data_IF_801361143958
#
_entry.id   IF_801361143958
#
_cell.length_a   1.000
_cell.length_b   1.000
_cell.length_c   1.000
_cell.angle_alpha   90.00
_cell.angle_beta   90.00
_cell.angle_gamma   90.00
#
_symmetry.space_group_name_H-M   'P 1'
#
loop_
_entity.id
_entity.type
_entity.pdbx_description
1 polymer ?
#
# COMPACT_ATOMS: atom_id res chain seq x y z
N UNK A 1 -58.63 20.86 -71.88
CA UNK A 1 -57.44 21.05 -71.89
C UNK A 1 -57.01 21.64 -70.50
N UNK A 2 -57.07 20.58 -69.94
CA UNK A 2 -56.59 21.03 -67.82
C UNK A 2 -55.41 20.47 -67.19
N UNK A 3 -54.62 21.91 -66.95
CA UNK A 3 -53.58 21.87 -66.45
C UNK A 3 -53.01 21.54 -65.29
N UNK A 4 -52.47 20.32 -64.82
CA UNK A 4 -52.30 19.49 -63.73
C UNK A 4 -51.23 20.52 -63.19
N UNK A 5 -50.95 21.60 -61.78
CA UNK A 5 -50.04 21.45 -61.10
C UNK A 5 -49.44 20.92 -60.16
N UNK A 6 -48.56 20.27 -60.20
CA UNK A 6 -48.07 19.33 -59.17
C UNK A 6 -46.84 19.98 -58.21
N UNK A 7 -47.46 20.85 -57.07
CA UNK A 7 -46.65 21.32 -56.06
C UNK A 7 -45.58 20.38 -55.04
N UNK A 8 -44.38 20.71 -55.73
CA UNK A 8 -43.25 19.72 -54.75
C UNK A 8 -43.39 20.33 -53.14
N UNK A 9 -43.38 19.27 -52.38
CA UNK A 9 -43.46 20.04 -50.24
C UNK A 9 -41.81 19.37 -50.36
N UNK A 10 -41.57 20.61 -50.26
CA UNK A 10 -39.84 20.20 -49.72
C UNK A 10 -40.16 20.04 -48.13
N UNK A 11 -39.92 18.75 -47.83
CA UNK A 11 -39.56 18.48 -45.91
C UNK A 11 -38.35 19.08 -45.53
N UNK A 12 -38.50 19.84 -44.82
CA UNK A 12 -37.04 20.17 -43.97
C UNK A 12 -37.08 19.12 -43.11
N UNK A 13 -35.90 18.52 -43.48
CA UNK A 13 -35.14 17.74 -41.96
C UNK A 13 -34.54 18.53 -40.91
N UNK A 14 -34.77 18.56 -40.41
CA UNK A 14 -34.38 19.27 -38.55
C UNK A 14 -33.48 18.06 -38.37
N UNK A 15 -32.53 17.83 -38.32
CA UNK A 15 -31.26 17.19 -37.91
C UNK A 15 -30.98 17.63 -36.33
N UNK A 16 -31.02 17.10 -35.71
CA UNK A 16 -31.08 17.08 -34.43
C UNK A 16 -29.55 16.43 -34.05
N UNK A 17 -28.77 17.68 -33.29
CA UNK A 17 -27.87 17.13 -33.31
C UNK A 17 -27.60 15.54 -32.16
N UNK A 18 -27.30 14.98 -32.95
CA UNK A 18 -26.95 12.88 -32.45
C UNK A 18 -25.65 13.81 -31.12
N UNK A 19 -26.17 13.98 -29.97
CA UNK A 19 -25.20 13.89 -28.60
C UNK A 19 -25.17 12.52 -28.53
N UNK A 20 -23.66 12.34 -29.31
CA UNK A 20 -22.37 11.31 -29.52
C UNK A 20 -22.39 11.33 -27.64
N UNK A 21 -22.62 9.77 -27.48
CA UNK A 21 -22.33 9.30 -26.48
C UNK A 21 -20.88 9.17 -26.44
N UNK A 22 -20.15 9.79 -26.07
CA UNK A 22 -18.67 9.21 -26.22
C UNK A 22 -18.11 8.03 -25.20
N UNK A 23 -17.46 6.85 -25.55
CA UNK A 23 -17.58 5.66 -25.09
C UNK A 23 -16.61 6.28 -23.58
N UNK A 24 -17.07 5.42 -23.03
CA UNK A 24 -16.24 5.53 -21.58
C UNK A 24 -14.68 5.09 -22.01
N UNK A 25 -13.92 6.01 -20.97
CA UNK A 25 -12.51 5.43 -21.45
C UNK A 25 -12.53 4.61 -20.64
N UNK A 26 -11.70 3.13 -21.22
CA UNK A 26 -11.58 2.14 -20.25
C UNK A 26 -10.09 1.76 -19.37
N UNK A 27 -10.18 2.24 -18.23
CA UNK A 27 -9.05 1.63 -17.33
C UNK A 27 -9.41 1.03 -16.24
N UNK A 28 -7.47 -0.08 -16.50
CA UNK A 28 -7.35 -0.93 -15.40
C UNK A 28 -6.30 -0.51 -14.61
N UNK A 29 -7.58 -1.25 -13.50
CA UNK A 29 -6.87 -0.81 -12.36
C UNK A 29 -5.95 -2.55 -11.66
N UNK A 30 -5.50 -2.67 -11.63
CA UNK A 30 -4.08 -3.97 -11.51
C UNK A 30 -3.80 -4.37 -9.68
N UNK A 31 -3.81 -5.64 -8.92
CA UNK A 31 -4.05 -6.03 -7.76
C UNK A 31 -3.64 -7.19 -7.60
N UNK A 32 -2.15 -7.21 -6.87
CA UNK A 32 -1.40 -8.45 -6.89
C UNK A 32 -2.17 -9.45 -6.03
N UNK A 33 -2.93 -8.61 -4.84
CA UNK A 33 -3.43 -8.97 -3.96
C UNK A 33 -4.76 -9.72 -4.24
N UNK A 34 -5.11 -10.75 -3.25
CA UNK A 34 -6.70 -11.51 -3.41
C UNK A 34 -7.89 -10.42 -3.70
N UNK A 35 -8.93 -11.06 -3.91
CA UNK A 35 -9.98 -10.32 -4.02
C UNK A 35 -10.86 -10.48 -2.66
N UNK A 36 -10.38 -11.40 -2.14
CA UNK A 36 -11.29 -11.53 -0.60
C UNK A 36 -10.64 -10.86 0.34
N UNK A 37 -9.51 -9.78 -0.05
CA UNK A 37 -8.60 -8.96 0.63
C UNK A 37 -9.39 -7.78 1.57
N UNK A 38 -9.62 -7.59 2.57
CA UNK A 38 -10.19 -6.46 3.38
C UNK A 38 -10.56 -4.72 2.44
N UNK A 39 -8.93 -4.53 2.23
CA UNK A 39 -8.52 -3.31 1.73
C UNK A 39 -9.27 -3.14 0.25
N UNK A 40 -9.20 -5.03 -0.56
CA UNK A 40 -9.80 -4.32 -1.82
C UNK A 40 -11.58 -4.22 -1.94
N UNK A 41 -12.17 -5.18 -1.14
CA UNK A 41 -13.56 -4.93 -0.46
C UNK A 41 -13.75 -3.33 -0.23
N UNK A 42 -13.44 -3.15 1.21
CA UNK A 42 -13.80 -2.11 1.69
C UNK A 42 -12.89 -0.46 1.62
N UNK A 43 -12.12 -0.82 0.76
CA UNK A 43 -11.20 0.60 -0.05
C UNK A 43 -11.18 0.94 -1.52
N UNK A 44 -10.32 -0.05 -1.98
CA UNK A 44 -10.68 -0.06 -3.49
C UNK A 44 -11.69 0.01 -4.45
N UNK A 45 -12.87 -1.03 -3.87
CA UNK A 45 -13.95 -1.18 -4.80
C UNK A 45 -14.79 0.41 -4.59
N UNK A 46 -15.04 0.88 -3.40
CA UNK A 46 -15.31 1.96 -2.75
C UNK A 46 -14.62 3.33 -3.51
N UNK A 47 -13.59 3.33 -3.94
CA UNK A 47 -12.84 4.31 -4.40
C UNK A 47 -13.55 4.03 -5.86
N UNK A 48 -12.90 3.05 -6.74
CA UNK A 48 -13.55 3.03 -7.99
C UNK A 48 -15.17 3.31 -8.08
N UNK A 49 -15.92 2.90 -7.36
CA UNK A 49 -17.58 3.13 -7.70
C UNK A 49 -17.52 4.74 -7.17
N UNK A 50 -16.97 5.43 -6.60
CA UNK A 50 -16.92 6.88 -6.05
C UNK A 50 -16.11 7.38 -6.93
N UNK A 51 -15.15 7.47 -7.58
CA UNK A 51 -14.69 7.87 -8.89
C UNK A 51 -15.74 7.45 -10.19
N UNK A 52 -16.16 6.94 -10.74
CA UNK A 52 -16.84 6.63 -11.82
C UNK A 52 -18.13 6.88 -11.63
N UNK A 53 -18.88 7.17 -10.23
CA UNK A 53 -20.03 7.91 -10.48
C UNK A 53 -19.65 9.72 -10.55
N UNK A 54 -19.29 9.81 -9.75
CA UNK A 54 -18.39 11.40 -9.98
C UNK A 54 -18.35 12.02 -11.42
N UNK A 55 -17.30 10.79 -11.86
CA UNK A 55 -17.47 11.29 -13.47
C UNK A 55 -18.21 10.88 -14.65
N UNK A 56 -19.32 10.59 -13.93
CA UNK A 56 -20.35 10.73 -15.01
C UNK A 56 -20.45 9.43 -16.23
N UNK A 57 -19.89 8.53 -16.78
CA UNK A 57 -19.85 7.67 -17.73
C UNK A 57 -18.34 8.25 -18.52
N UNK A 58 -17.58 9.42 -18.00
CA UNK A 58 -16.16 9.51 -18.78
C UNK A 58 -15.33 8.50 -18.64
N UNK A 59 -15.13 7.58 -17.60
CA UNK A 59 -14.07 6.62 -17.36
C UNK A 59 -14.75 5.69 -16.82
N UNK A 60 -14.34 4.23 -17.59
CA UNK A 60 -14.75 2.84 -16.92
C UNK A 60 -13.35 2.26 -16.45
N UNK A 61 -13.64 1.89 -14.84
CA UNK A 61 -12.17 1.49 -14.43
C UNK A 61 -12.60 -0.18 -13.81
N UNK A 62 -11.89 -1.28 -14.62
CA UNK A 62 -11.77 -2.32 -14.75
C UNK A 62 -10.71 -2.76 -13.33
N UNK A 63 -11.11 -3.38 -12.43
CA UNK A 63 -10.50 -4.04 -11.25
C UNK A 63 -10.16 -5.53 -11.61
N UNK A 64 -8.54 -5.48 -11.70
CA UNK A 64 -8.12 -7.18 -12.29
C UNK A 64 -7.34 -7.57 -10.31
N UNK A 65 -7.83 -8.22 -9.59
CA UNK A 65 -7.35 -9.03 -8.57
C UNK A 65 -6.66 -9.65 -8.68
N UNK A 66 -5.99 -10.86 -7.83
CA UNK A 66 -5.39 -11.95 -7.85
C UNK A 66 -4.31 -11.60 -8.72
N UNK A 67 -3.47 -11.07 -9.05
CA UNK A 67 -2.65 -10.71 -9.88
C UNK A 67 -2.94 -11.12 -11.75
N UNK A 68 -4.40 -10.78 -11.76
CA UNK A 68 -4.93 -11.02 -13.00
C UNK A 68 -4.07 -10.12 -14.58
N UNK A 69 -2.91 -8.84 -13.86
CA UNK A 69 -2.44 -8.26 -14.82
C UNK A 69 -0.78 -8.63 -14.75
N UNK A 70 -0.70 -9.24 -13.60
CA UNK A 70 0.62 -9.21 -13.37
C UNK A 70 0.40 -9.60 -11.43
N UNK A 71 1.22 -11.35 -11.98
CA UNK A 71 1.42 -11.94 -10.28
C UNK A 71 2.75 -11.40 -9.37
N UNK A 72 3.67 -11.17 -9.66
CA UNK A 72 4.50 -10.49 -8.90
C UNK A 72 4.45 -9.23 -8.55
N UNK A 73 4.30 -9.32 -7.27
CA UNK A 73 4.26 -8.07 -6.51
C UNK A 73 4.97 -7.09 -6.80
N UNK A 74 6.63 -7.41 -7.14
CA UNK A 74 7.46 -6.23 -7.72
C UNK A 74 7.26 -5.53 -9.07
N UNK A 75 6.78 -6.12 -9.32
CA UNK A 75 6.32 -5.50 -11.59
C UNK A 75 4.94 -4.58 -11.21
N UNK A 76 4.61 -4.77 -9.84
CA UNK A 76 3.25 -4.08 -9.98
C UNK A 76 3.48 -2.05 -10.60
N UNK A 77 4.35 -1.77 -9.82
CA UNK A 77 4.87 -0.04 -10.53
C UNK A 77 5.50 -0.36 -11.91
N UNK A 78 6.30 -1.09 -12.41
CA UNK A 78 6.25 -1.44 -13.96
C UNK A 78 5.28 -1.56 -14.74
N UNK A 79 3.97 -2.23 -14.43
CA UNK A 79 2.49 -2.49 -15.07
C UNK A 79 2.06 -1.22 -15.49
N UNK A 80 1.93 0.08 -14.43
CA UNK A 80 1.75 1.23 -14.70
C UNK A 80 2.23 1.90 -15.71
N UNK A 81 3.73 1.95 -15.91
CA UNK A 81 4.87 2.91 -16.91
C UNK A 81 4.75 2.27 -17.97
N UNK A 82 4.42 0.65 -18.38
CA UNK A 82 4.33 0.26 -19.52
C UNK A 82 2.88 0.09 -20.37
N UNK A 83 2.08 0.92 -19.52
CA UNK A 83 0.58 1.41 -19.80
C UNK A 83 -0.04 -0.15 -19.80
N UNK A 84 0.43 -1.44 -19.07
CA UNK A 84 -0.33 -2.90 -19.22
C UNK A 84 -1.68 -2.29 -18.04
N UNK A 85 -1.36 -1.55 -16.94
CA UNK A 85 -2.34 -1.25 -16.05
C UNK A 85 -2.33 0.37 -16.07
N UNK A 86 -3.54 1.03 -15.69
CA UNK A 86 -3.89 2.42 -15.57
C UNK A 86 -3.53 2.92 -14.11
N UNK A 87 -4.15 2.16 -13.03
CA UNK A 87 -3.64 2.20 -11.97
C UNK A 87 -2.92 0.66 -11.44
N UNK A 88 -2.13 0.43 -10.39
CA UNK A 88 -1.95 -0.47 -9.31
C UNK A 88 -1.47 -0.18 -8.11
N UNK A 89 -1.83 -1.32 -7.59
CA UNK A 89 -1.57 -1.25 -6.11
C UNK A 89 0.16 -1.80 -6.41
N UNK A 90 0.41 -1.04 -5.23
CA UNK A 90 1.71 -1.17 -5.20
C UNK A 90 2.72 -1.12 -3.47
N UNK A 91 3.84 -1.64 -3.01
CA UNK A 91 4.12 -2.00 -2.25
C UNK A 91 6.02 -1.66 -1.90
N UNK A 92 6.00 -0.11 -2.20
CA UNK A 92 7.37 0.34 -2.77
C UNK A 92 8.57 -0.14 -2.17
N UNK A 93 8.71 -1.55 -0.99
CA UNK A 93 9.87 -2.02 -0.61
C UNK A 93 9.72 -3.27 -1.41
N UNK A 94 8.48 -3.62 -1.76
CA UNK A 94 8.91 -4.93 -2.80
C UNK A 94 10.15 -4.31 -4.47
N UNK A 95 10.50 -3.31 -4.40
CA UNK A 95 11.09 -2.90 -5.84
C UNK A 95 12.69 -1.80 -5.24
N UNK A 96 13.69 -2.94 -4.62
CA UNK A 96 14.64 -2.29 -3.91
C UNK A 96 15.34 -1.41 -4.76
N UNK A 97 15.27 0.18 -4.59
CA UNK A 97 15.99 0.79 -5.63
C UNK A 97 15.29 1.81 -6.28
N UNK A 98 13.74 1.15 -6.69
CA UNK A 98 13.01 1.70 -7.73
C UNK A 98 12.16 3.18 -6.72
N UNK A 99 12.14 3.01 -5.11
CA UNK A 99 11.66 4.10 -3.99
C UNK A 99 12.49 4.36 -2.87
N UNK A 100 14.26 4.36 -3.17
CA UNK A 100 14.86 4.58 -2.06
C UNK A 100 14.69 5.83 -1.23
N UNK A 101 13.94 6.50 -1.67
CA UNK A 101 13.56 8.16 -0.24
C UNK A 101 12.44 7.41 0.53
N UNK A 102 11.15 6.75 0.18
CA UNK A 102 10.36 5.85 0.99
C UNK A 102 10.83 5.07 2.21
N UNK A 103 12.17 4.38 1.63
CA UNK A 103 12.48 4.10 3.05
C UNK A 103 12.53 4.70 4.38
N UNK A 104 12.49 6.06 4.44
CA UNK A 104 12.61 6.48 5.95
C UNK A 104 11.53 6.73 6.15
N UNK A 105 9.92 5.74 5.75
CA UNK A 105 8.91 5.69 6.61
C UNK A 105 8.80 4.50 6.62
N UNK A 106 10.06 3.45 6.50
CA UNK A 106 10.30 2.24 7.66
C UNK A 106 11.09 2.14 8.19
N UNK A 107 11.90 3.16 8.71
CA UNK A 107 12.36 3.36 9.93
C UNK A 107 12.14 2.57 10.77
N UNK A 108 12.59 1.66 11.74
CA UNK A 108 11.97 1.32 13.16
C UNK A 108 11.53 2.07 14.14
N UNK A 109 10.89 2.16 15.37
CA UNK A 109 10.54 3.02 15.70
C UNK A 109 10.60 4.54 15.71
N UNK A 110 9.72 4.56 14.37
CA UNK A 110 9.81 6.19 13.58
C UNK A 110 8.69 6.58 14.09
N UNK A 111 7.78 5.81 13.94
CA UNK A 111 6.21 6.44 14.15
C UNK A 111 5.45 5.64 15.49
N UNK A 112 4.64 6.18 15.79
CA UNK A 112 3.30 5.61 17.39
C UNK A 112 2.41 4.96 17.29
N UNK A 113 1.77 5.23 15.84
CA UNK A 113 1.23 4.19 14.94
C UNK A 113 0.60 4.89 13.54
N UNK A 114 -0.51 3.68 13.53
CA UNK A 114 -0.58 4.05 11.82
C UNK A 114 -1.27 5.37 10.95
N UNK A 115 -2.19 5.68 12.20
CA UNK A 115 -2.75 7.26 11.43
C UNK A 115 -1.75 8.07 11.47
N UNK A 116 -0.95 8.17 12.58
CA UNK A 116 1.04 9.17 12.23
C UNK A 116 1.31 9.04 10.92
N UNK A 117 1.75 7.80 10.59
CA UNK A 117 2.67 7.25 9.85
C UNK A 117 1.95 7.53 8.17
N UNK A 118 0.23 6.93 8.21
CA UNK A 118 -0.69 7.31 6.79
C UNK A 118 -0.15 8.86 6.73
N UNK A 119 -0.69 9.76 7.74
CA UNK A 119 -0.92 11.24 7.61
C UNK A 119 0.55 11.79 7.16
N UNK A 120 1.87 11.62 7.77
CA UNK A 120 2.72 11.52 7.66
C UNK A 120 3.32 11.46 6.02
N UNK A 121 2.74 10.16 6.09
CA UNK A 121 3.57 10.06 4.51
C UNK A 121 2.99 10.59 3.32
N UNK A 122 1.40 10.33 3.48
CA UNK A 122 0.23 11.00 2.40
C UNK A 122 1.07 12.71 2.39
N UNK A 123 1.04 13.24 3.47
CA UNK A 123 1.34 14.80 3.26
C UNK A 123 2.88 14.83 2.98
N UNK A 124 3.63 14.70 2.93
CA UNK A 124 5.18 14.60 2.09
C UNK A 124 5.49 14.11 1.12
N UNK A 125 4.38 12.86 0.42
CA UNK A 125 4.44 13.11 -1.16
C UNK A 125 3.51 13.77 -1.97
N UNK A 126 2.54 13.93 -1.21
CA UNK A 126 1.42 15.27 -1.57
C UNK A 126 2.26 16.64 -2.23
N UNK A 127 3.10 16.72 -0.92
CA UNK A 127 4.22 17.77 -0.92
C UNK A 127 5.47 18.09 -2.18
N UNK A 128 5.44 16.81 -2.26
CA UNK A 128 6.30 16.69 -3.51
C UNK A 128 8.24 16.56 -2.64
N UNK A 129 7.63 16.21 -1.56
CA UNK A 129 8.86 16.33 -0.76
C UNK A 129 9.51 14.81 -0.84
N UNK A 130 9.06 13.30 -1.39
CA UNK A 130 9.84 12.51 -1.75
C UNK A 130 9.63 12.39 -3.26
N UNK A 131 11.12 12.15 -3.80
CA UNK A 131 11.21 12.40 -5.87
C UNK A 131 10.50 10.83 -5.99
N UNK A 132 10.44 9.95 -5.16
CA UNK A 132 9.76 8.31 -5.96
C UNK A 132 8.73 8.32 -6.69
N UNK A 133 7.86 9.00 -6.71
CA UNK A 133 6.39 9.25 -6.86
C UNK A 133 6.64 10.29 -8.21
N UNK A 134 7.46 10.92 -9.06
CA UNK A 134 7.87 11.94 -9.99
C UNK A 134 6.93 11.58 -11.38
N UNK A 135 7.05 10.20 -11.57
CA UNK A 135 6.46 9.69 -13.01
C UNK A 135 4.69 8.65 -12.28
N UNK A 136 4.63 9.09 -11.54
CA UNK A 136 3.32 8.41 -11.26
C UNK A 136 2.41 9.63 -10.50
N UNK A 137 0.93 9.77 -10.56
CA UNK A 137 -0.24 10.16 -9.86
C UNK A 137 -0.25 9.29 -8.52
N UNK A 138 0.20 9.84 -7.12
CA UNK A 138 -0.71 8.71 -6.32
C UNK A 138 -2.21 9.10 -5.73
N UNK A 139 -2.50 8.07 -6.04
CA UNK A 139 -3.84 8.18 -5.58
C UNK A 139 -4.34 7.64 -3.98
N UNK A 140 -3.71 7.09 -3.64
CA UNK A 140 -3.44 6.46 -2.19
C UNK A 140 -2.14 6.29 -1.79
N UNK A 141 -2.22 6.66 -0.29
CA UNK A 141 -0.67 6.62 0.18
C UNK A 141 -1.05 6.24 1.63
N UNK A 142 -0.35 5.60 2.55
CA UNK A 142 -0.53 5.14 3.45
C UNK A 142 0.29 3.98 4.11
N UNK A 143 0.59 3.99 5.40
CA UNK A 143 1.23 3.11 6.56
C UNK A 143 0.58 1.94 6.84
N UNK A 144 1.32 0.81 6.95
CA UNK A 144 0.52 -0.63 7.43
C UNK A 144 0.67 -0.11 9.16
N UNK A 145 -0.48 -0.92 9.69
CA UNK A 145 0.02 -1.32 11.26
C UNK A 145 1.59 -1.88 11.06
N UNK A 146 2.11 -1.34 12.58
CA UNK A 146 3.69 -2.09 12.72
C UNK A 146 3.77 -3.55 12.60
N UNK A 147 5.04 -3.46 12.02
CA UNK A 147 5.26 -4.81 11.28
C UNK A 147 5.46 -5.82 12.58
N UNK A 148 5.28 -7.10 12.92
CA UNK A 148 5.22 -8.03 13.93
C UNK A 148 5.88 -9.26 13.66
N UNK A 149 6.40 -10.02 14.43
CA UNK A 149 6.77 -11.76 13.60
C UNK A 149 5.77 -12.30 13.92
N UNK A 150 5.77 -13.43 13.44
CA UNK A 150 4.67 -14.62 13.08
C UNK A 150 6.00 -15.84 13.11
N UNK A 151 5.93 -16.49 14.10
CA UNK A 151 6.65 -18.03 13.78
C UNK A 151 6.17 -18.98 13.79
N UNK A 152 6.43 -20.29 13.69
CA UNK A 152 6.23 -21.66 14.03
C UNK A 152 7.01 -22.42 15.24
N UNK A 153 7.45 -21.09 15.98
CA UNK A 153 8.79 -21.57 17.06
C UNK A 153 8.67 -20.34 18.41
N UNK A 154 8.45 -21.08 19.41
CA UNK A 154 8.56 -20.05 20.70
C UNK A 154 9.35 -18.64 20.72
N UNK A 155 9.00 -17.67 20.45
CA UNK A 155 9.36 -16.18 21.10
C UNK A 155 9.04 -15.65 22.22
N UNK A 156 10.17 -15.34 22.66
CA UNK A 156 9.28 -14.86 24.37
C UNK A 156 10.25 -13.22 24.22
N UNK A 157 11.30 -13.13 23.93
CA UNK A 157 11.71 -11.67 24.21
C UNK A 157 12.74 -12.05 22.53
N UNK A 158 13.11 -10.52 22.43
CA UNK A 158 14.23 -10.34 21.17
C UNK A 158 15.61 -11.44 20.85
N UNK A 159 15.94 -12.13 22.19
CA UNK A 159 16.76 -12.94 21.99
C UNK A 159 16.85 -13.81 21.50
N UNK A 160 15.37 -14.32 21.36
CA UNK A 160 14.96 -15.57 20.83
C UNK A 160 15.08 -15.27 19.17
N UNK A 161 14.84 -14.26 18.63
CA UNK A 161 15.64 -14.23 17.17
C UNK A 161 16.95 -14.51 16.70
N UNK A 162 17.55 -14.64 17.11
CA UNK A 162 18.81 -15.18 17.11
C UNK A 162 19.55 -16.26 16.60
N UNK A 163 20.05 -16.47 15.61
CA UNK A 163 19.74 -17.57 14.28
C UNK A 163 18.95 -18.01 13.55
N UNK A 164 17.43 -18.06 14.21
CA UNK A 164 16.41 -18.05 13.23
C UNK A 164 16.60 -17.44 11.78
N UNK A 165 15.87 -17.76 10.62
CA UNK A 165 15.43 -17.68 9.19
C UNK A 165 14.35 -16.63 9.29
N UNK A 166 13.94 -15.10 9.35
CA UNK A 166 13.52 -14.36 9.15
C UNK A 166 12.73 -13.64 7.67
N UNK A 167 11.86 -14.10 7.59
CA UNK A 167 11.44 -13.48 6.14
C UNK A 167 10.77 -11.67 6.53
N UNK A 168 11.81 -10.71 5.83
CA UNK A 168 11.58 -9.31 5.88
C UNK A 168 11.43 -9.15 4.66
N UNK A 169 10.23 -7.93 4.45
CA UNK A 169 9.67 -7.00 3.13
C UNK A 169 10.35 -6.45 2.21
N UNK A 170 11.46 -6.11 3.23
CA UNK A 170 12.69 -4.35 2.06
C UNK A 170 13.71 -4.75 3.37
N UNK A 171 14.41 -3.41 2.08
CA UNK A 171 15.77 -3.15 2.73
C UNK A 171 16.21 -3.27 4.33
N UNK A 172 15.21 -2.07 4.89
CA UNK A 172 15.14 -1.54 5.98
C UNK A 172 15.02 -2.78 6.85
N UNK A 173 13.66 -3.23 6.98
CA UNK A 173 13.24 -4.80 7.61
C UNK A 173 14.32 -5.72 7.51
N UNK A 174 15.02 -6.33 6.76
CA UNK A 174 15.99 -6.72 6.48
C UNK A 174 17.32 -6.72 7.26
N UNK A 175 18.15 -5.48 7.41
CA UNK A 175 19.11 -4.66 8.29
C UNK A 175 18.40 -4.66 9.75
N UNK A 176 17.27 -4.58 9.89
CA UNK A 176 16.39 -4.27 11.33
C UNK A 176 16.56 -5.80 12.07
N UNK A 177 15.99 -6.82 11.24
CA UNK A 177 15.97 -8.43 11.69
C UNK A 177 17.70 -8.44 11.74
N UNK A 178 18.88 -8.40 10.68
CA UNK A 178 20.02 -8.32 11.25
C UNK A 178 20.60 -8.16 12.28
N UNK A 179 20.45 -6.66 12.83
CA UNK A 179 20.66 -6.09 14.27
C UNK A 179 20.28 -6.82 15.26
N UNK A 180 18.91 -7.58 15.49
CA UNK A 180 18.25 -8.45 16.28
C UNK A 180 18.98 -10.07 15.89
N UNK A 181 19.59 -10.22 15.55
CA UNK A 181 20.63 -11.60 15.16
C UNK A 181 20.01 -12.63 14.71
N UNK A 182 19.02 -12.15 13.80
CA UNK A 182 18.26 -13.17 12.63
C UNK A 182 18.94 -13.20 11.46
N UNK A 183 18.74 -14.36 10.94
CA UNK A 183 19.05 -14.45 9.04
C UNK A 183 18.25 -13.91 8.61
N UNK A 184 18.32 -12.76 7.88
CA UNK A 184 17.11 -12.23 7.11
C UNK A 184 16.91 -13.03 5.76
N UNK A 185 15.65 -13.28 5.30
CA UNK A 185 14.97 -13.65 3.38
C UNK A 185 14.66 -13.07 3.41
N UNK A 186 14.79 -12.26 2.37
CA UNK A 186 13.89 -11.08 1.58
C UNK A 186 13.03 -12.33 0.54
N UNK A 187 11.43 -12.00 0.55
CA UNK A 187 10.85 -12.75 -0.31
C UNK A 187 9.53 -11.86 -0.62
N UNK A 188 8.47 -12.06 -1.14
CA UNK A 188 6.81 -11.42 -1.38
C UNK A 188 6.47 -12.01 -0.16
N UNK A 189 5.07 -11.30 0.28
CA UNK A 189 3.72 -12.11 1.05
C UNK A 189 3.42 -13.60 0.39
N UNK A 190 3.16 -13.57 -0.39
CA UNK A 190 2.76 -14.54 -1.68
C UNK A 190 3.49 -15.98 -1.46
N UNK A 191 4.66 -15.78 -0.94
CA UNK A 191 5.92 -17.28 -0.85
C UNK A 191 5.74 -17.57 0.29
N UNK A 192 5.50 -16.72 1.45
CA UNK A 192 5.86 -17.11 2.84
C UNK A 192 5.10 -18.49 2.91
N UNK A 193 4.18 -18.61 2.97
CA UNK A 193 3.39 -19.48 3.83
C UNK A 193 3.99 -21.23 3.39
N UNK A 194 4.62 -21.40 1.94
CA UNK A 194 4.82 -22.31 0.93
C UNK A 194 6.47 -22.26 2.01
N UNK A 195 7.43 -21.03 2.05
CA UNK A 195 8.33 -21.19 2.55
C UNK A 195 8.81 -21.44 4.14
N UNK A 196 7.58 -21.11 5.04
CA UNK A 196 7.67 -21.72 6.36
C UNK A 196 6.98 -23.18 6.34
N UNK A 197 6.26 -23.52 5.88
CA UNK A 197 5.90 -25.03 5.60
C UNK A 197 6.61 -25.87 5.12
N UNK A 198 7.46 -25.60 4.12
CA UNK A 198 9.22 -26.31 3.88
C UNK A 198 10.22 -25.95 4.81
N UNK A 199 9.78 -25.57 5.54
CA UNK A 199 11.04 -24.85 6.82
C UNK A 199 12.22 -24.27 5.74
N UNK A 200 12.08 -23.88 4.91
CA UNK A 200 13.37 -22.77 4.49
C UNK A 200 13.45 -21.56 5.14
N UNK A 201 12.13 -21.10 5.97
CA UNK A 201 12.09 -19.60 6.73
C UNK A 201 11.46 -20.66 8.06
N UNK A 202 11.63 -19.14 8.95
CA UNK A 202 11.14 -19.96 10.46
C UNK A 202 9.80 -19.13 10.73
N UNK A 203 10.11 -17.65 9.94
CA UNK A 203 8.65 -17.13 10.74
C UNK A 203 8.89 -16.06 8.85
N UNK A 204 8.50 -14.94 9.83
CA UNK A 204 8.30 -13.88 8.80
C UNK A 204 7.79 -12.59 9.55
N UNK A 205 8.40 -11.11 9.47
CA UNK A 205 7.57 -10.26 9.72
C UNK A 205 6.25 -9.75 8.62
N UNK A 206 5.16 -8.91 9.23
CA UNK A 206 4.24 -9.16 9.27
C UNK A 206 3.22 -8.34 9.82
N UNK A 207 2.01 -7.73 9.31
CA UNK A 207 1.02 -7.47 10.00
C UNK A 207 -0.13 -8.07 10.01
N UNK A 208 -1.12 -8.04 10.96
CA UNK A 208 -1.95 -9.23 11.36
C UNK A 208 -2.68 -9.53 10.11
N UNK A 209 -3.27 -8.27 9.62
CA UNK A 209 -4.11 -8.84 8.32
C UNK A 209 -3.36 -9.58 7.51
N UNK A 210 -2.02 -9.39 6.90
CA UNK A 210 -1.57 -10.25 5.94
C UNK A 210 -1.46 -11.73 6.57
N UNK A 211 -1.00 -12.19 7.73
CA UNK A 211 -1.45 -12.96 8.36
C UNK A 211 -2.49 -13.96 8.23
N UNK A 212 -3.44 -13.39 7.90
CA UNK A 212 -5.12 -14.02 7.51
C UNK A 212 -4.75 -13.67 5.85
N UNK A 213 -4.74 -12.85 5.12
CA UNK A 213 -5.51 -13.18 4.01
C UNK A 213 -4.46 -13.61 2.83
N UNK A 214 -2.86 -13.58 3.34
CA UNK A 214 -1.92 -14.59 2.75
C UNK A 214 -2.04 -16.03 3.54
N UNK A 215 -2.74 -16.70 4.43
CA UNK A 215 -2.26 -17.59 4.85
C UNK A 215 -1.67 -18.13 5.93
N UNK A 216 -1.18 -17.14 6.59
CA UNK A 216 0.68 -17.20 7.18
C UNK A 216 0.09 -17.99 8.91
N UNK A 217 -1.42 -17.71 8.77
CA UNK A 217 -2.04 -18.42 10.24
C UNK A 217 -2.28 -19.87 10.12
N UNK A 218 -2.03 -20.44 9.03
CA UNK A 218 -2.33 -22.00 8.70
C UNK A 218 -0.56 -22.73 8.68
N UNK A 219 -0.15 -21.87 9.13
CA UNK A 219 1.61 -22.49 9.11
C UNK A 219 2.70 -21.36 10.47
N UNK A 220 1.89 -20.51 10.92
CA UNK A 220 2.43 -19.97 12.16
C UNK A 220 1.48 -20.11 13.25
N UNK A 221 2.41 -20.27 14.73
CA UNK A 221 1.27 -19.87 15.87
C UNK A 221 1.94 -19.47 16.82
N UNK A 222 2.88 -18.83 17.22
CA UNK A 222 3.57 -17.64 17.58
C UNK A 222 3.38 -16.43 16.85
N UNK A 223 3.14 -15.18 17.55
CA UNK A 223 2.77 -13.60 17.07
C UNK A 223 3.64 -12.85 18.19
N UNK A 224 4.94 -12.57 17.81
CA UNK A 224 5.62 -11.47 19.05
C UNK A 224 5.53 -10.02 18.43
N UNK A 225 4.43 -9.28 19.15
CA UNK A 225 4.27 -7.90 18.83
C UNK A 225 5.43 -7.02 18.98
N UNK A 226 6.59 -7.22 18.56
CA UNK A 226 7.83 -6.28 18.18
C UNK A 226 7.11 -5.23 16.95
N UNK A 227 7.60 -3.60 17.39
CA UNK A 227 7.09 -3.02 16.37
C UNK A 227 8.45 -2.68 15.93
N UNK A 228 8.72 -3.30 14.60
CA UNK A 228 10.04 -3.80 13.42
C UNK A 228 10.05 -2.26 12.63
N UNK A 229 8.65 -1.19 12.59
CA UNK A 229 8.41 -0.12 11.74
C UNK A 229 7.54 -0.29 10.86
N UNK A 230 7.20 0.32 10.17
CA UNK A 230 5.70 0.52 8.99
C UNK A 230 6.21 0.43 7.77
N UNK A 231 5.50 -0.31 6.57
CA UNK A 231 5.62 -0.16 5.43
C UNK A 231 4.74 0.89 4.27
N UNK A 232 5.27 1.42 3.65
CA UNK A 232 4.79 2.17 2.94
C UNK A 232 3.91 1.46 1.48
N UNK A 233 2.48 2.08 1.89
CA UNK A 233 1.85 1.59 1.16
C UNK A 233 1.28 2.16 0.27
N UNK A 234 0.41 2.14 -1.63
CA UNK A 234 0.55 2.88 -2.39
C UNK A 234 -0.50 2.68 -3.09
N UNK A 235 -2.05 3.13 -4.23
CA UNK A 235 -2.32 3.04 -5.01
C UNK A 235 -1.42 4.03 -6.04
N UNK A 236 -0.99 3.82 -7.25
CA UNK A 236 -0.59 4.76 -8.20
C UNK A 236 -1.23 4.99 -9.35
N UNK A 237 -0.96 5.83 -10.44
CA UNK A 237 -1.57 5.69 -11.56
C UNK A 237 -0.44 6.99 -12.63
N UNK A 238 -0.29 6.23 -13.48
CA UNK A 238 1.03 6.75 -14.49
C UNK A 238 0.61 8.39 -14.57
N UNK A 239 1.13 8.97 -14.37
CA UNK A 239 1.42 10.86 -14.57
C UNK A 239 0.62 11.31 -15.71
N UNK A 240 1.59 10.38 -16.85
CA UNK A 240 1.06 11.20 -18.55
C UNK A 240 -0.22 10.50 -18.58
N UNK A 241 -0.47 9.55 -18.33
CA UNK A 241 -2.17 8.77 -18.24
C UNK A 241 -3.14 9.76 -17.47
N UNK A 242 -2.69 9.92 -16.14
CA UNK A 242 -3.90 10.93 -15.85
C UNK A 242 -4.34 12.39 -16.11
N UNK A 243 -2.52 13.05 -16.59
CA UNK A 243 -2.99 14.36 -17.72
C UNK A 243 -3.62 13.69 -18.39
N UNK A 244 -3.71 12.99 -19.67
CA UNK A 244 -4.75 12.88 -21.08
C UNK A 244 -5.76 12.16 -20.47
N UNK A 245 -6.37 12.00 -19.26
CA UNK A 245 -7.84 12.03 -18.93
C UNK A 245 -8.38 13.34 -19.50
N UNK A 246 -9.89 13.41 -19.52
CA UNK A 246 -10.85 14.73 -19.64
C UNK A 246 -10.73 15.33 -18.03
N UNK A 247 -11.13 16.29 -18.13
CA UNK A 247 -10.92 16.85 -16.64
C UNK A 247 -11.94 16.93 -15.83
N UNK A 248 -13.11 16.04 -16.38
CA UNK A 248 -14.41 15.70 -15.65
C UNK A 248 -13.44 14.68 -14.75
N UNK A 249 -12.99 13.44 -15.41
CA UNK A 249 -12.11 12.48 -14.92
C UNK A 249 -10.89 12.35 -13.89
N UNK A 250 -10.37 13.41 -14.16
CA UNK A 250 -9.17 14.12 -13.83
C UNK A 250 -9.80 14.48 -12.09
N UNK A 251 -10.68 15.06 -11.93
CA UNK A 251 -11.21 16.12 -11.16
C UNK A 251 -12.16 14.61 -9.75
N UNK A 252 -12.52 13.92 -10.65
CA UNK A 252 -13.59 12.94 -9.76
C UNK A 252 -12.27 11.89 -8.93
N UNK A 253 -11.32 11.88 -9.82
CA UNK A 253 -10.18 11.33 -9.30
C UNK A 253 -8.97 11.47 -8.63
N UNK A 254 -8.59 12.66 -8.41
CA UNK A 254 -8.29 14.00 -7.51
C UNK A 254 -8.84 13.53 -6.00
N UNK A 255 -10.53 13.80 -6.55
CA UNK A 255 -11.46 14.12 -5.04
C UNK A 255 -11.44 12.91 -4.21
N UNK A 256 -11.19 12.31 -5.13
CA UNK A 256 -11.47 10.67 -3.50
C UNK A 256 -10.01 10.01 -3.85
N UNK A 257 -9.08 10.53 -4.21
CA UNK A 257 -7.32 10.55 -3.89
C UNK A 257 -6.78 11.13 -2.83
N UNK A 258 -5.38 11.08 -1.99
CA UNK A 258 -4.64 11.77 -1.08
C UNK A 258 -5.57 11.29 0.15
N UNK A 259 -6.05 12.62 0.75
CA UNK A 259 -6.43 12.70 2.02
C UNK A 259 -7.37 11.97 2.23
N UNK A 260 -8.53 11.79 1.47
CA UNK A 260 -9.51 11.21 1.65
C UNK A 260 -9.24 9.46 1.48
N UNK A 261 -8.46 9.14 0.80
CA UNK A 261 -8.29 7.64 0.50
C UNK A 261 -7.24 6.99 1.91
N UNK A 262 -6.12 8.33 2.11
CA UNK A 262 -5.61 8.09 3.63
C UNK A 262 -6.50 7.80 4.57
N UNK A 263 -7.72 8.30 5.03
CA UNK A 263 -8.19 8.68 6.50
C UNK A 263 -9.59 7.41 5.91
N UNK A 264 -9.93 6.80 4.88
CA UNK A 264 -10.96 5.73 4.60
C UNK A 264 -10.01 4.34 4.69
N UNK A 265 -8.77 4.33 4.24
CA UNK A 265 -7.87 3.52 4.79
C UNK A 265 -7.33 3.47 6.40
N UNK A 266 -6.96 4.58 7.02
CA UNK A 266 -7.35 4.90 8.33
C UNK A 266 -8.46 3.75 9.29
N UNK A 267 -9.39 4.55 8.75
CA UNK A 267 -10.70 4.12 9.61
C UNK A 267 -10.81 2.50 9.44
N UNK A 268 -10.76 1.97 8.36
CA UNK A 268 -10.55 0.80 8.18
C UNK A 268 -9.89 -0.65 9.03
N UNK A 269 -8.79 0.42 8.49
CA UNK A 269 -7.37 -0.50 8.82
C UNK A 269 -7.20 -0.83 10.74
N UNK A 270 -7.46 0.15 11.55
CA UNK A 270 -7.29 0.34 12.87
C UNK A 270 -8.39 -0.15 13.27
N UNK A 271 -10.00 -0.28 12.76
CA UNK A 271 -10.87 -1.65 13.50
C UNK A 271 -10.48 -3.17 13.08
N UNK A 272 -9.69 -2.95 11.89
CA UNK A 272 -9.25 -4.75 11.24
C UNK A 272 -8.10 -5.04 12.30
N UNK A 273 -7.08 -4.31 12.28
CA UNK A 273 -6.23 -4.35 13.20
C UNK A 273 -6.16 -5.26 14.26
N UNK A 274 -7.53 -4.66 15.28
CA UNK A 274 -7.94 -4.76 16.70
C UNK A 274 -8.58 -6.09 16.85
N UNK A 275 -9.37 -6.18 15.40
CA UNK A 275 -10.58 -7.34 15.15
C UNK A 275 -9.62 -9.21 15.27
N UNK A 276 -8.52 -8.59 14.36
CA UNK A 276 -7.33 -9.70 14.15
C UNK A 276 -6.15 -9.98 15.12
N UNK A 277 -5.86 -8.94 16.04
CA UNK A 277 -5.66 -9.07 17.96
C UNK A 277 -6.15 -10.35 18.24
N UNK A 278 -7.21 -9.73 18.52
CA UNK A 278 -8.13 -10.44 19.22
C UNK A 278 -8.09 -11.89 18.88
N UNK A 279 -8.61 -11.58 17.61
CA UNK A 279 -8.49 -13.18 17.01
C UNK A 279 -7.41 -14.07 16.96
N UNK A 280 -6.18 -13.69 16.95
CA UNK A 280 -5.56 -14.45 17.37
C UNK A 280 -4.77 -14.77 18.75
N UNK A 281 -5.64 -13.77 19.75
CA UNK A 281 -5.37 -14.01 21.42
C UNK A 281 -6.30 -14.97 22.02
N UNK A 282 -7.65 -14.96 20.89
CA UNK A 282 -8.70 -16.31 21.46
C UNK A 282 -8.30 -17.47 20.90
N UNK A 283 -7.28 -17.44 20.08
CA UNK A 283 -7.16 -19.40 19.82
C UNK A 283 -6.58 -19.75 20.31
N UNK A 284 -6.69 -21.26 21.02
CA UNK A 284 -5.85 -21.48 22.24
C UNK A 284 -4.47 -22.32 21.17
N UNK A 285 -4.29 -22.50 20.11
CA UNK A 285 -3.16 -23.13 19.14
C UNK A 285 -2.51 -22.16 19.36
N UNK A 286 -2.35 -20.75 19.40
CA UNK A 286 -1.59 -19.66 19.49
C UNK A 286 -0.92 -18.79 20.60
N UNK A 287 0.31 -18.49 20.36
CA UNK A 287 0.57 -17.91 21.31
C UNK A 287 1.13 -16.25 20.58
N UNK A 288 0.25 -15.44 21.37
CA UNK A 288 0.43 -13.51 21.33
C UNK A 288 1.17 -13.48 22.87
N UNK A 289 2.53 -12.61 22.42
CA UNK A 289 3.33 -12.21 22.99
C UNK A 289 3.54 -10.80 22.92
N UNK A 290 2.72 -9.91 23.83
CA UNK A 290 3.29 -8.53 23.70
C UNK A 290 5.04 -8.11 24.42
N UNK A 291 5.36 -7.76 23.75
CA UNK A 291 7.48 -7.38 24.29
C UNK A 291 6.84 -6.47 25.56
N UNK A 292 7.96 -6.50 26.64
CA UNK A 292 8.29 -6.06 27.05
C UNK A 292 8.74 -4.55 27.71
N UNK A 293 8.82 -3.40 28.07
CA UNK A 293 9.08 -2.11 28.47
C UNK A 293 10.66 -2.25 28.07
N UNK A 294 11.52 -3.55 29.39
CA UNK A 294 12.64 -3.71 28.65
C UNK A 294 13.56 -4.21 27.06
N UNK A 295 12.09 -5.20 26.87
CA UNK A 295 12.25 -5.52 24.91
C UNK A 295 12.28 -4.23 24.32
N UNK A 296 11.13 -3.67 24.43
CA UNK A 296 10.98 -2.11 23.86
C UNK A 296 12.30 -1.56 23.74
N UNK A 297 13.11 -1.11 25.00
CA UNK A 297 14.24 -0.45 25.13
C UNK A 297 15.55 -1.00 24.94
N UNK A 298 15.60 -2.74 24.49
CA UNK A 298 17.12 -3.33 23.58
C UNK A 298 16.42 -3.37 22.33
N UNK A 299 15.15 -3.22 21.52
CA UNK A 299 15.20 -3.15 20.32
C UNK A 299 15.74 -2.04 20.01
N UNK A 300 14.67 -0.53 20.44
CA UNK A 300 15.38 0.61 20.18
C UNK A 300 17.19 0.88 20.22
N UNK A 301 17.93 0.32 21.43
CA UNK A 301 19.47 0.37 21.26
C UNK A 301 19.72 -0.20 19.94
N UNK A 302 18.95 -1.80 19.43
CA UNK A 302 19.66 -2.26 18.81
C UNK A 302 19.11 -1.26 17.26
N UNK A 303 18.08 -0.90 16.90
CA UNK A 303 17.63 -0.35 15.87
C UNK A 303 18.39 1.03 15.29
N UNK A 304 18.85 2.02 16.83
CA UNK A 304 19.03 2.99 16.37
C UNK A 304 20.75 2.93 15.26
N UNK A 305 21.35 1.85 15.50
CA UNK A 305 22.59 1.80 14.05
C UNK A 305 22.33 1.69 12.86
N UNK A 306 20.88 1.23 12.55
CA UNK A 306 20.23 0.89 11.36
C UNK A 306 19.66 1.95 10.82
N UNK A 307 19.19 2.86 11.49
CA UNK A 307 18.91 4.42 11.43
C UNK A 307 19.82 5.18 11.31
N UNK A 308 21.06 5.27 12.52
CA UNK A 308 21.96 6.08 11.77
C UNK A 308 22.88 5.81 10.08
N UNK A 309 22.90 4.54 9.71
CA UNK A 309 23.53 4.19 8.82
C UNK A 309 22.50 4.06 7.28
N UNK A 310 21.54 4.50 7.95
CA UNK A 310 20.36 4.84 6.44
C UNK A 310 20.54 5.97 6.18
N UNK A 311 20.18 7.22 7.46
CA UNK A 311 20.70 8.62 7.29
C UNK A 311 22.02 9.02 7.39
N UNK A 312 23.54 8.07 6.96
CA UNK A 312 24.09 8.44 6.85
C UNK A 312 24.85 8.38 5.57
N UNK A 313 23.89 7.17 4.74
CA UNK A 313 24.02 6.94 3.40
C UNK A 313 24.21 8.37 2.31
N UNK A 314 23.87 9.42 2.37
CA UNK A 314 23.66 10.42 1.60
C UNK A 314 23.31 11.91 2.35
N UNK A 315 23.50 12.80 2.15
CA UNK A 315 22.76 14.01 2.71
C UNK A 315 21.23 14.17 2.37
N UNK A 316 20.67 13.67 1.05
CA UNK A 316 19.44 13.28 1.13
C UNK A 316 18.53 12.92 1.92
N UNK A 317 19.30 11.83 2.33
CA UNK A 317 18.62 10.84 3.53
C UNK A 317 18.56 11.35 4.62
N UNK A 318 19.26 12.09 5.28
CA UNK A 318 19.57 12.95 6.22
C UNK A 318 18.38 13.79 6.15
N UNK A 319 18.56 14.52 4.75
CA UNK A 319 17.66 15.98 4.43
C UNK A 319 15.47 15.03 5.03
N UNK A 320 15.52 14.09 4.51
CA UNK A 320 14.50 13.35 4.60
C UNK A 320 14.29 13.10 5.77
N UNK A 321 14.96 12.14 6.67
CA UNK A 321 14.77 11.79 7.76
C UNK A 321 14.67 13.30 8.67
N UNK A 322 15.18 14.48 9.09
CA UNK A 322 14.96 15.82 9.34
C UNK A 322 13.53 15.82 9.27
N UNK A 323 13.57 16.07 7.80
CA UNK A 323 11.85 16.43 7.23
C UNK A 323 10.54 15.38 7.70
N UNK A 324 11.23 14.08 7.64
CA UNK A 324 10.15 13.22 8.36
C UNK A 324 10.16 13.65 10.21
N UNK A 325 10.76 14.03 10.83
CA UNK A 325 10.81 14.12 12.28
C UNK A 325 9.77 15.25 12.27
N UNK A 326 10.24 16.25 11.94
CA UNK A 326 9.85 17.74 11.78
C UNK A 326 8.02 17.80 11.59
N UNK A 327 7.90 16.77 10.55
CA UNK A 327 5.95 16.90 9.81
C UNK A 327 5.90 15.67 11.07
N UNK A 328 6.18 14.35 11.42
CA UNK A 328 5.99 13.88 13.28
C UNK A 328 5.63 14.61 14.15
N UNK A 329 6.33 15.34 14.13
CA UNK A 329 6.06 16.80 15.61
C UNK A 329 4.82 17.17 14.97
N UNK A 330 4.63 18.33 14.03
CA UNK A 330 3.66 19.26 13.93
C UNK A 330 1.75 17.73 13.81
N UNK A 331 2.07 16.55 13.26
CA UNK A 331 1.13 15.85 13.51
C UNK A 331 0.76 15.74 14.77
N UNK A 332 1.55 15.28 15.68
CA UNK A 332 1.48 15.37 17.10
C UNK A 332 0.88 16.42 18.00
N UNK A 333 1.03 17.58 17.73
CA UNK A 333 0.67 19.00 17.61
C UNK A 333 -0.69 19.09 17.48
N UNK A 334 -1.04 18.12 16.42
CA UNK A 334 -2.44 18.48 16.27
C UNK A 334 -3.26 18.98 14.99
N UNK A 335 -1.44 19.70 13.99
CA UNK A 335 -1.08 20.50 13.04
C UNK A 335 -1.37 20.06 11.74
#
# INVERSE_FOLDING_TARGET
MKKIVTGLMFAALTGAPAIGFSQAIKLKYAEFSPDTEKIHNLVSKPFVAAVMKEAAGTIDIEMFPNGALGRAPQQQAQLVLDGIADFAFVVPPFTPGRFPESEVFELPGLFQNLKEATTVYTRMVLAGQVKDYEQYFPVALWGTPPFSIHARYPINTIADLKGHKIRGSGVIQIEALKALGAIPVGMPPTEVPEAISRRTIDGATSQPAVVFDFGLDRVTNMHYFIRLGFVPLTIMMNRKKFESLPKVAQDAIRKYSGEWMANRYTEVYVAYDAELIKRLESDPKRKVVMPSAADHDAARAVFEPVIAAWVGKSPRNAELYKTVRAEIDKVRAGK
#
